data_IF_249685674040
#
_entry.id   IF_249685674040
#
_cell.length_a   1.000
_cell.length_b   1.000
_cell.length_c   1.000
_cell.angle_alpha   90.00
_cell.angle_beta   90.00
_cell.angle_gamma   90.00
#
_symmetry.space_group_name_H-M   'P 1'
#
loop_
_entity.id
_entity.type
_entity.pdbx_description
1 polymer ?
#
# COMPACT_ATOMS: atom_id res chain seq x y z
N UNK A 1 17.12 -8.61 1.59
CA UNK A 1 18.31 -7.54 1.94
C UNK A 1 18.94 -7.55 0.03
N UNK A 2 17.97 -6.10 -0.31
CA UNK A 2 18.56 -5.69 -1.40
C UNK A 2 19.73 -5.84 -2.61
N UNK A 3 20.04 -6.67 -3.27
CA UNK A 3 21.99 -6.93 -3.95
C UNK A 3 22.11 -5.71 -4.47
N UNK A 4 22.46 -4.70 -3.78
CA UNK A 4 23.14 -2.83 -3.81
C UNK A 4 24.36 -3.32 -4.81
N UNK A 5 25.25 -4.20 -5.04
CA UNK A 5 26.39 -4.03 -5.83
C UNK A 5 25.71 -4.54 -7.30
N UNK A 6 24.92 -5.38 -7.51
CA UNK A 6 24.28 -6.36 -8.87
C UNK A 6 23.61 -4.67 -9.39
N UNK A 7 22.74 -3.47 -8.40
CA UNK A 7 21.90 -2.73 -9.35
C UNK A 7 22.70 -1.50 -9.28
N UNK A 8 23.87 -1.27 -8.72
CA UNK A 8 24.61 -0.04 -8.98
C UNK A 8 24.90 0.25 -10.51
N UNK A 9 25.38 -1.38 -11.33
CA UNK A 9 25.35 -1.62 -12.50
C UNK A 9 24.14 -0.69 -13.21
N UNK A 10 23.12 -0.49 -13.47
CA UNK A 10 22.59 0.57 -14.12
C UNK A 10 23.10 1.96 -14.39
N UNK A 11 23.93 2.81 -13.41
CA UNK A 11 24.54 3.76 -13.86
C UNK A 11 26.02 3.91 -13.31
N UNK A 12 26.67 2.67 -13.35
CA UNK A 12 27.98 2.40 -13.46
C UNK A 12 27.84 0.99 -13.22
N UNK A 13 29.05 0.81 -15.16
CA UNK A 13 29.17 -0.39 -15.40
C UNK A 13 29.82 -1.77 -14.78
N UNK A 14 31.12 -0.56 -14.26
CA UNK A 14 32.13 -1.39 -13.34
C UNK A 14 33.17 -0.65 -12.33
N UNK A 15 31.54 -0.87 -11.21
CA UNK A 15 32.05 -0.32 -10.03
C UNK A 15 32.99 -0.58 -8.87
N UNK A 16 33.94 0.25 -8.72
CA UNK A 16 34.97 -0.21 -7.60
C UNK A 16 34.29 -0.43 -6.28
N UNK A 17 34.86 -0.84 -5.83
CA UNK A 17 34.78 -1.79 -4.42
C UNK A 17 34.35 0.07 -3.16
N UNK A 18 35.37 0.96 -3.09
CA UNK A 18 34.47 2.13 -2.56
C UNK A 18 33.95 2.94 -3.26
N UNK A 19 33.43 2.79 -4.23
CA UNK A 19 32.06 3.66 -5.08
C UNK A 19 31.24 2.72 -4.37
N UNK A 20 30.68 1.53 -4.52
CA UNK A 20 29.97 0.13 -3.73
C UNK A 20 30.06 1.11 -2.13
N UNK A 21 30.55 1.08 -1.64
CA UNK A 21 30.46 1.13 -0.10
C UNK A 21 29.94 2.64 0.34
N UNK A 22 30.24 3.78 -0.63
CA UNK A 22 29.66 4.98 -0.39
C UNK A 22 28.58 4.70 -1.39
N UNK A 23 28.07 4.43 -1.71
CA UNK A 23 26.16 4.20 -2.24
C UNK A 23 26.09 3.52 -1.30
N UNK A 24 26.23 2.17 -1.05
CA UNK A 24 25.55 1.47 0.25
C UNK A 24 25.56 2.28 1.52
N UNK A 25 26.31 3.49 1.61
CA UNK A 25 26.53 4.70 2.42
C UNK A 25 25.04 5.61 2.68
N UNK A 26 24.98 6.32 1.50
CA UNK A 26 23.89 6.91 0.65
C UNK A 26 23.06 6.11 1.10
N UNK A 27 22.51 4.84 0.11
CA UNK A 27 21.04 4.30 0.40
C UNK A 27 20.57 4.16 1.84
N UNK A 28 21.34 3.91 2.46
CA UNK A 28 21.13 3.48 4.17
C UNK A 28 20.77 5.18 4.80
N UNK A 29 21.40 6.49 4.36
CA UNK A 29 20.95 7.75 4.26
C UNK A 29 19.58 7.92 3.93
N UNK A 30 19.29 7.27 2.73
CA UNK A 30 18.19 7.75 2.22
C UNK A 30 16.65 7.43 2.77
N UNK A 31 17.60 5.74 2.82
CA UNK A 31 15.91 4.64 3.84
C UNK A 31 15.87 5.55 5.43
N UNK A 32 17.21 6.00 5.72
CA UNK A 32 16.84 7.24 7.36
C UNK A 32 15.68 8.38 7.15
N UNK A 33 16.10 9.04 5.61
CA UNK A 33 14.94 9.83 5.65
C UNK A 33 13.57 9.30 5.10
N UNK A 34 13.44 8.03 4.23
CA UNK A 34 12.37 8.18 3.72
C UNK A 34 11.30 7.42 5.47
N UNK A 35 12.29 6.65 6.34
CA UNK A 35 11.57 6.37 7.56
C UNK A 35 11.01 7.39 8.40
N UNK A 36 11.56 8.58 8.51
CA UNK A 36 11.32 9.86 9.09
C UNK A 36 9.55 10.03 8.49
N UNK A 37 9.06 9.91 7.82
CA UNK A 37 7.77 9.33 6.91
C UNK A 37 6.93 9.16 8.01
N UNK A 38 6.00 9.63 8.26
CA UNK A 38 5.34 8.72 9.88
C UNK A 38 3.54 9.00 9.78
N UNK A 39 3.52 9.85 8.84
CA UNK A 39 1.74 10.09 8.77
C UNK A 39 1.24 10.00 6.96
N UNK A 40 0.49 9.11 7.29
CA UNK A 40 -0.43 8.89 5.38
C UNK A 40 -0.13 9.51 4.80
N UNK A 41 -0.15 11.06 4.69
CA UNK A 41 -0.02 11.85 3.84
C UNK A 41 1.27 12.14 3.30
N UNK A 42 2.29 11.92 4.27
CA UNK A 42 4.01 11.86 3.76
C UNK A 42 4.00 10.69 2.92
N UNK A 43 3.57 9.79 3.31
CA UNK A 43 3.60 8.52 2.70
C UNK A 43 3.04 8.89 1.34
N UNK A 44 2.28 8.81 1.27
CA UNK A 44 1.15 9.30 -0.19
C UNK A 44 1.80 9.73 -0.95
N UNK A 45 2.26 11.06 -0.39
CA UNK A 45 2.99 12.04 -1.12
C UNK A 45 4.14 11.47 -1.85
N UNK A 46 5.49 10.79 -1.15
CA UNK A 46 6.52 9.72 -1.40
C UNK A 46 6.24 8.93 -2.71
N UNK A 47 5.13 7.88 -2.22
CA UNK A 47 4.78 7.15 -2.81
C UNK A 47 4.49 7.69 -4.47
N UNK A 48 3.40 8.43 -4.32
CA UNK A 48 2.53 9.07 -6.08
C UNK A 48 4.36 9.83 -6.29
N UNK A 49 5.23 10.40 -5.70
CA UNK A 49 6.30 10.85 -6.19
C UNK A 49 7.07 10.04 -6.77
N UNK A 50 7.59 8.82 -5.47
CA UNK A 50 8.35 7.98 -6.60
C UNK A 50 7.98 7.09 -7.75
N UNK A 51 6.31 6.80 -7.93
CA UNK A 51 5.88 6.21 -9.17
C UNK A 51 5.74 7.35 -10.26
N UNK A 52 5.98 8.32 -9.90
CA UNK A 52 5.78 9.49 -11.16
C UNK A 52 7.42 9.72 -11.42
N UNK A 53 8.43 9.71 -10.76
CA UNK A 53 9.72 9.65 -11.36
C UNK A 53 9.99 8.07 -12.07
N UNK A 54 9.47 7.54 -11.45
CA UNK A 54 9.42 5.53 -12.26
C UNK A 54 9.19 5.82 -13.38
N UNK A 55 7.90 6.50 -13.76
CA UNK A 55 7.82 6.67 -15.39
C UNK A 55 8.38 7.57 -15.65
N UNK A 56 8.48 8.37 -15.61
CA UNK A 56 9.12 9.94 -16.31
C UNK A 56 11.08 9.69 -15.33
N UNK A 57 11.62 8.23 -15.88
CA UNK A 57 13.06 8.21 -15.12
C UNK A 57 14.15 8.23 -15.77
N UNK A 58 14.29 9.70 -16.65
CA UNK A 58 15.14 10.49 -17.00
C UNK A 58 15.31 11.59 -16.67
N UNK A 59 14.12 11.86 -15.79
CA UNK A 59 13.69 13.19 -15.10
C UNK A 59 13.41 13.32 -13.80
N UNK A 60 14.01 13.41 -12.55
CA UNK A 60 13.53 12.62 -11.01
C UNK A 60 12.90 13.87 -10.81
N UNK A 61 11.69 13.88 -10.08
CA UNK A 61 10.54 15.42 -9.42
C UNK A 61 11.40 15.23 -8.34
N UNK A 62 10.80 16.63 -7.56
CA UNK A 62 11.66 17.19 -6.59
C UNK A 62 11.42 16.38 -5.04
N UNK A 63 10.29 14.97 -5.12
CA UNK A 63 10.41 14.09 -4.21
C UNK A 63 11.29 12.75 -3.79
N UNK A 64 11.99 12.62 -4.94
CA UNK A 64 12.72 11.74 -5.42
C UNK A 64 14.46 12.83 -5.46
N UNK A 65 14.63 13.68 -5.33
CA UNK A 65 15.28 14.46 -5.34
C UNK A 65 15.55 15.34 -4.06
N UNK A 66 14.48 15.46 -3.28
CA UNK A 66 14.41 16.04 -1.63
C UNK A 66 15.15 14.79 -1.02
N UNK A 67 14.73 13.60 -1.03
CA UNK A 67 15.07 12.54 -0.37
C UNK A 67 16.69 12.15 -0.98
N UNK A 68 17.16 11.93 -2.00
CA UNK A 68 18.09 11.62 -2.23
C UNK A 68 19.71 12.19 -2.57
N UNK A 69 19.27 13.43 -2.63
CA UNK A 69 20.47 14.25 -3.45
C UNK A 69 21.25 14.87 -1.62
N UNK A 70 20.35 14.78 -0.79
CA UNK A 70 21.92 15.39 0.27
C UNK A 70 22.24 14.21 0.74
N UNK A 71 22.00 12.85 0.93
CA UNK A 71 23.06 11.62 1.11
C UNK A 71 24.13 11.71 0.72
N UNK A 72 23.74 11.61 -1.02
CA UNK A 72 24.10 11.37 -2.46
C UNK A 72 25.69 11.92 -2.25
N UNK A 73 25.65 13.74 -1.93
CA UNK A 73 26.32 14.33 -2.05
C UNK A 73 27.25 14.57 -1.48
N UNK A 74 26.72 14.10 0.51
CA UNK A 74 27.33 14.03 1.26
C UNK A 74 28.54 12.88 1.46
N UNK A 75 28.16 11.41 0.63
CA UNK A 75 29.27 10.27 0.32
C UNK A 75 29.85 10.56 -0.86
N UNK A 76 29.74 11.50 -1.93
CA UNK A 76 30.21 12.09 -2.91
C UNK A 76 30.18 13.17 -3.54
N UNK A 77 31.38 14.25 -3.43
CA UNK A 77 31.22 15.50 -3.25
C UNK A 77 30.80 15.99 -4.57
N UNK A 78 31.34 14.79 -5.67
CA UNK A 78 31.27 15.57 -6.87
C UNK A 78 30.00 14.83 -8.03
N UNK A 79 29.02 14.64 -6.47
CA UNK A 79 27.94 14.60 -7.17
C UNK A 79 26.83 15.36 -8.14
N UNK A 80 26.50 15.51 -8.93
CA UNK A 80 25.71 16.56 -9.62
C UNK A 80 24.30 15.74 -10.28
N UNK A 81 23.29 16.86 -9.20
CA UNK A 81 21.83 16.08 -9.56
C UNK A 81 21.30 15.24 -10.78
N UNK A 82 21.60 17.30 -11.89
CA UNK A 82 20.85 16.94 -13.30
C UNK A 82 21.99 16.13 -14.07
N UNK A 83 22.77 15.21 -13.78
CA UNK A 83 23.32 14.58 -14.90
C UNK A 83 23.51 13.36 -14.32
N UNK A 84 22.65 13.52 -13.11
CA UNK A 84 22.79 11.53 -12.65
C UNK A 84 21.32 11.08 -11.83
N UNK A 85 20.02 11.74 -12.83
CA UNK A 85 18.99 11.36 -12.66
C UNK A 85 18.75 10.01 -12.30
N UNK A 86 19.54 8.85 -13.25
CA UNK A 86 19.48 7.36 -13.35
C UNK A 86 19.96 6.94 -11.60
N UNK A 87 20.98 7.41 -10.98
CA UNK A 87 21.45 7.43 -10.12
C UNK A 87 20.46 7.33 -9.03
N UNK A 88 20.00 8.78 -8.89
CA UNK A 88 19.06 9.41 -8.05
C UNK A 88 18.09 8.20 -7.86
N UNK A 89 17.47 8.19 -8.44
CA UNK A 89 16.27 6.86 -8.52
C UNK A 89 16.50 6.01 -8.18
N UNK A 90 17.84 5.13 -8.96
CA UNK A 90 17.99 3.72 -8.39
C UNK A 90 18.67 3.87 -6.86
N UNK A 91 19.18 4.45 -6.70
CA UNK A 91 19.53 4.56 -5.18
C UNK A 91 18.26 4.70 -4.30
N UNK A 92 17.07 5.62 -4.19
CA UNK A 92 16.07 5.94 -3.58
C UNK A 92 14.86 4.14 -3.90
N UNK A 93 14.95 4.20 -4.86
CA UNK A 93 14.49 2.65 -4.83
C UNK A 93 15.15 1.61 -4.22
N UNK A 94 15.94 1.15 -3.89
CA UNK A 94 17.18 0.38 -3.11
C UNK A 94 16.96 0.89 -1.65
N UNK A 95 16.69 2.11 -1.56
CA UNK A 95 16.57 2.68 -0.17
C UNK A 95 14.93 1.83 0.06
N UNK A 96 13.95 2.54 -0.91
CA UNK A 96 12.41 2.15 -0.50
C UNK A 96 12.30 0.65 -0.56
N UNK A 97 12.91 -0.55 -1.14
CA UNK A 97 13.19 -1.72 -1.06
C UNK A 97 13.64 -2.17 0.45
N UNK A 98 14.65 -1.46 0.89
CA UNK A 98 15.32 -2.00 1.82
C UNK A 98 14.44 -1.93 2.93
N UNK A 99 13.63 -0.07 2.88
CA UNK A 99 12.53 0.35 4.23
C UNK A 99 11.47 -1.13 4.31
N UNK A 100 10.64 -1.21 2.82
CA UNK A 100 9.73 -2.23 3.65
C UNK A 100 10.13 -3.63 3.54
N UNK A 101 11.17 -4.34 3.60
CA UNK A 101 11.66 -5.62 3.43
C UNK A 101 12.01 -5.72 5.46
N UNK A 102 11.86 -4.60 5.71
CA UNK A 102 11.95 -4.17 7.20
C UNK A 102 10.46 -4.19 8.32
N UNK A 103 9.29 -4.98 7.35
CA UNK A 103 7.72 -4.20 7.41
C UNK A 103 7.80 -5.58 8.48
N UNK A 104 7.38 -5.36 9.56
CA UNK A 104 7.19 -6.38 10.97
C UNK A 104 5.45 -6.91 10.97
N UNK A 105 5.00 -7.62 11.60
CA UNK A 105 4.24 -8.26 11.66
C UNK A 105 3.18 -7.01 12.23
N UNK A 106 1.38 -7.36 12.00
CA UNK A 106 0.47 -6.40 11.72
C UNK A 106 0.40 -6.19 13.44
N UNK A 107 0.32 -5.18 13.79
CA UNK A 107 -0.47 -4.71 15.37
C UNK A 107 -1.65 -4.36 15.39
N UNK A 108 -1.79 -3.72 16.14
CA UNK A 108 -3.23 -2.73 15.89
C UNK A 108 -3.44 -1.79 15.10
N UNK A 109 -2.35 -1.31 14.40
CA UNK A 109 -2.22 -0.48 13.46
C UNK A 109 -1.39 -0.81 12.06
N UNK A 110 -1.74 -0.10 11.20
CA UNK A 110 -0.08 -0.17 10.12
C UNK A 110 0.65 0.34 10.30
N UNK A 111 1.77 0.05 10.13
CA UNK A 111 3.16 0.60 9.88
C UNK A 111 3.15 1.42 9.13
N UNK A 112 4.31 2.51 9.27
CA UNK A 112 4.30 3.15 7.98
C UNK A 112 4.73 2.60 6.40
N UNK A 113 5.77 1.75 7.22
CA UNK A 113 6.76 0.63 6.35
C UNK A 113 5.30 -0.25 5.70
N UNK A 114 4.30 -0.58 6.13
CA UNK A 114 3.49 -1.40 5.65
C UNK A 114 2.49 -0.73 4.74
N UNK A 115 2.11 0.49 4.94
CA UNK A 115 1.24 1.30 4.29
C UNK A 115 1.85 1.46 2.72
N UNK A 116 3.16 2.14 3.27
CA UNK A 116 3.81 2.48 1.93
C UNK A 116 3.98 1.44 0.91
N UNK A 117 4.55 -0.11 1.51
CA UNK A 117 4.37 -1.69 0.64
C UNK A 117 2.94 -1.50 -0.06
N UNK A 118 1.71 -1.32 0.70
CA UNK A 118 0.60 -1.31 -0.13
C UNK A 118 0.60 -0.15 -1.05
N UNK A 119 1.00 1.04 -1.17
CA UNK A 119 0.82 2.43 -1.69
C UNK A 119 1.75 1.83 -3.23
N UNK A 120 2.55 1.81 -2.96
CA UNK A 120 3.60 0.50 -3.64
C UNK A 120 3.15 -0.33 -4.74
N UNK A 121 2.87 -1.43 -4.07
CA UNK A 121 1.82 -2.11 -4.81
C UNK A 121 0.56 -2.10 -5.76
N UNK A 122 0.04 -0.84 -5.26
CA UNK A 122 -1.20 -0.21 -5.58
C UNK A 122 -1.02 0.50 -7.26
N UNK A 123 0.11 1.01 -7.45
CA UNK A 123 0.49 2.08 -8.64
C UNK A 123 1.19 1.23 -9.47
N UNK A 124 2.27 0.45 -8.85
CA UNK A 124 3.67 -0.45 -9.98
C UNK A 124 2.46 -1.63 -10.71
N UNK A 125 1.41 -2.21 -9.45
CA UNK A 125 1.02 -2.85 -10.79
C UNK A 125 -0.21 -2.48 -11.97
N UNK A 126 -0.40 -1.05 -11.73
CA UNK A 126 -1.23 -0.24 -12.79
C UNK A 126 0.36 -0.16 -13.91
N UNK A 127 1.53 0.34 -13.77
CA UNK A 127 2.55 1.10 -14.29
C UNK A 127 3.08 0.51 -15.36
N UNK A 128 3.34 0.18 -16.60
CA UNK A 128 4.21 0.05 -17.76
C UNK A 128 5.59 -0.48 -17.50
N UNK A 129 5.69 -1.39 -17.64
CA UNK A 129 6.99 -1.84 -17.83
C UNK A 129 8.05 -0.85 -18.73
N UNK A 130 9.55 -0.55 -17.74
CA UNK A 130 10.14 0.51 -18.54
C UNK A 130 10.79 0.03 -19.53
N UNK A 131 10.70 0.52 -20.91
CA UNK A 131 10.96 0.29 -22.02
C UNK A 131 12.73 0.51 -21.94
N UNK A 132 13.57 0.75 -23.21
CA UNK A 132 14.99 0.53 -23.14
C UNK A 132 15.87 0.57 -21.89
N UNK A 133 15.55 0.10 -20.75
CA UNK A 133 16.46 -0.13 -19.48
C UNK A 133 16.10 -1.19 -18.55
N UNK A 134 16.15 -2.28 -19.22
CA UNK A 134 16.15 -3.57 -18.47
C UNK A 134 16.47 -4.25 -16.89
N UNK A 135 17.79 -3.45 -16.44
CA UNK A 135 18.60 -3.71 -15.17
C UNK A 135 17.39 -2.75 -14.88
N UNK A 136 16.58 -1.61 -14.58
CA UNK A 136 16.01 -0.72 -13.98
C UNK A 136 14.67 -1.46 -13.82
N UNK A 137 14.35 -2.10 -15.01
CA UNK A 137 12.90 -2.67 -14.92
C UNK A 137 12.60 -3.76 -14.11
N UNK A 138 13.91 -4.85 -14.34
CA UNK A 138 14.15 -5.77 -13.22
C UNK A 138 13.96 -4.82 -11.46
N UNK A 139 14.88 -3.79 -11.07
CA UNK A 139 14.52 -3.27 -9.95
C UNK A 139 13.11 -3.29 -9.88
N UNK A 140 12.40 -2.39 -10.44
CA UNK A 140 10.90 -2.06 -9.99
C UNK A 140 10.11 -3.26 -10.26
N UNK A 141 10.32 -4.55 -10.61
CA UNK A 141 9.25 -6.10 -10.32
C UNK A 141 9.91 -6.52 -9.20
N UNK A 142 11.21 -5.94 -8.86
CA UNK A 142 11.55 -6.56 -7.72
C UNK A 142 11.12 -5.81 -6.51
N UNK A 143 10.71 -4.58 -6.47
CA UNK A 143 9.85 -3.84 -5.88
C UNK A 143 8.58 -4.50 -5.94
N UNK A 144 7.50 -4.07 -6.69
CA UNK A 144 6.35 -4.95 -6.91
C UNK A 144 6.57 -6.11 -6.24
N UNK A 145 7.37 -7.23 -6.74
CA UNK A 145 7.25 -8.63 -6.14
C UNK A 145 7.57 -8.15 -4.49
N UNK A 146 8.10 -7.59 -4.27
CA UNK A 146 8.50 -7.41 -2.59
C UNK A 146 6.99 -6.41 -2.26
N UNK A 147 6.87 -5.45 -2.43
CA UNK A 147 5.50 -5.14 -2.02
C UNK A 147 4.08 -6.18 -1.73
N UNK A 148 3.81 -6.45 -2.85
CA UNK A 148 3.14 -7.67 -2.95
C UNK A 148 3.00 -8.46 -1.96
N UNK A 149 3.97 -9.40 -1.95
CA UNK A 149 4.44 -10.31 -1.06
C UNK A 149 3.88 -9.92 0.19
N UNK A 150 4.84 -8.72 0.96
CA UNK A 150 4.24 -8.21 2.20
C UNK A 150 2.55 -8.08 2.05
N UNK A 151 1.75 -7.28 1.18
CA UNK A 151 0.48 -7.26 1.15
C UNK A 151 -0.17 -8.22 1.64
N UNK A 152 0.07 -9.21 0.96
CA UNK A 152 -0.52 -11.03 0.98
C UNK A 152 -0.35 -11.37 2.37
N UNK A 153 1.28 -11.28 2.76
CA UNK A 153 1.46 -11.92 3.81
C UNK A 153 0.93 -11.44 5.35
N UNK A 154 0.57 -9.96 5.14
CA UNK A 154 0.35 -9.05 6.08
C UNK A 154 -1.34 -9.39 6.15
N UNK A 155 -2.04 -9.12 5.36
CA UNK A 155 -3.49 -9.11 5.05
C UNK A 155 -3.91 -10.43 5.39
N UNK A 156 -3.34 -11.81 5.52
CA UNK A 156 -3.40 -12.62 6.26
C UNK A 156 -3.53 -12.70 7.52
N UNK A 157 -1.87 -11.95 8.00
CA UNK A 157 -1.73 -12.50 9.60
C UNK A 157 -2.84 -11.35 10.43
N UNK A 158 -3.02 -10.14 9.48
CA UNK A 158 -3.73 -9.08 10.90
C UNK A 158 -4.89 -9.44 10.96
N UNK A 159 -5.52 -10.90 10.64
CA UNK A 159 -6.78 -11.36 10.86
C UNK A 159 -6.91 -12.51 11.56
N UNK A 160 -5.44 -12.83 12.23
CA UNK A 160 -5.70 -13.61 13.26
C UNK A 160 -6.33 -13.18 14.72
N UNK A 161 -6.98 -14.16 15.30
CA UNK A 161 -7.24 -13.81 16.27
C UNK A 161 -6.52 -13.94 17.54
N UNK A 162 -6.14 -13.27 18.41
CA UNK A 162 -5.21 -13.24 19.29
C UNK A 162 -5.81 -13.96 20.54
N UNK A 163 -4.91 -14.91 21.26
CA UNK A 163 -5.13 -15.37 22.28
C UNK A 163 -5.23 -14.65 23.08
N UNK A 164 -6.66 -14.83 24.23
CA UNK A 164 -7.10 -14.36 25.32
C UNK A 164 -7.27 -15.73 26.55
N UNK A 165 -5.88 -15.62 27.47
CA UNK A 165 -5.28 -15.98 28.16
C UNK A 165 -6.97 -15.72 29.53
N UNK A 166 -7.73 -16.45 30.27
CA UNK A 166 -8.36 -16.62 31.22
C UNK A 166 -7.62 -15.74 32.75
N UNK A 167 -6.35 -15.72 32.80
CA UNK A 167 -5.11 -15.47 33.28
C UNK A 167 -3.93 -14.87 33.16
N UNK A 168 -3.66 -13.35 32.75
CA UNK A 168 -2.34 -13.47 32.61
C UNK A 168 -1.35 -13.98 32.79
N UNK A 169 0.17 -14.43 32.87
CA UNK A 169 0.69 -14.83 33.40
C UNK A 169 2.11 -13.61 33.94
N UNK A 170 2.03 -13.49 34.87
CA UNK A 170 2.82 -12.23 35.06
C UNK A 170 4.56 -12.85 35.70
N UNK A 171 5.15 -12.43 34.49
CA UNK A 171 6.52 -12.06 35.22
C UNK A 171 7.22 -11.37 36.36
N UNK A 172 7.83 -12.43 37.20
CA UNK A 172 8.86 -11.84 38.00
C UNK A 172 9.72 -11.08 37.92
N UNK A 173 9.80 -9.44 38.22
CA UNK A 173 10.58 -8.98 37.64
C UNK A 173 11.84 -8.69 38.25
N UNK A 174 12.94 -9.21 37.85
CA UNK A 174 14.23 -9.55 38.10
C UNK A 174 15.09 -8.34 39.32
N UNK A 175 14.49 -7.76 39.25
CA UNK A 175 15.14 -6.65 40.80
C UNK A 175 14.28 -6.36 41.76
N UNK A 176 13.23 -7.76 41.75
CA UNK A 176 12.09 -7.92 42.67
C UNK A 176 11.65 -6.43 43.34
N UNK A 177 11.49 -5.29 42.61
CA UNK A 177 11.30 -4.27 43.21
C UNK A 177 9.21 -4.41 42.93
N UNK A 178 8.74 -3.60 43.87
CA UNK A 178 7.29 -3.30 43.63
C UNK A 178 6.36 -2.47 42.55
N UNK A 179 7.79 -1.51 42.18
CA UNK A 179 7.86 -0.96 40.94
C UNK A 179 7.88 -1.91 39.55
N UNK A 180 8.57 -2.66 39.59
CA UNK A 180 8.43 -3.87 38.34
C UNK A 180 7.64 -4.77 38.67
N UNK A 181 6.94 -5.03 39.91
CA UNK A 181 5.84 -6.08 39.62
C UNK A 181 4.33 -4.92 38.81
N UNK A 182 4.39 -3.58 39.79
CA UNK A 182 3.22 -2.73 38.62
C UNK A 182 3.72 -2.84 37.17
N UNK A 183 4.99 -2.40 36.40
CA UNK A 183 4.98 -2.46 35.21
C UNK A 183 5.28 -3.93 34.48
N UNK A 184 5.18 -5.03 35.16
CA UNK A 184 5.07 -6.21 34.78
C UNK A 184 3.27 -6.99 34.76
N UNK A 185 2.74 -6.22 35.84
CA UNK A 185 1.62 -5.86 35.60
C UNK A 185 0.55 -5.75 34.69
N UNK A 186 1.19 -4.22 34.36
CA UNK A 186 0.99 -3.39 33.71
C UNK A 186 0.66 -4.19 31.90
N UNK A 187 2.25 -4.29 31.48
CA UNK A 187 2.39 -5.07 30.20
C UNK A 187 1.84 -6.66 29.96
N UNK A 188 1.20 -6.89 31.12
CA UNK A 188 0.99 -8.65 30.96
C UNK A 188 -0.72 -8.73 31.37
N UNK A 189 -1.39 -7.36 31.48
CA UNK A 189 -2.79 -7.08 31.58
C UNK A 189 -2.87 -6.05 30.23
N UNK A 190 -2.10 -5.65 29.76
CA UNK A 190 -1.72 -4.11 28.85
C UNK A 190 -1.97 -5.44 27.65
N UNK A 191 -1.49 -6.56 27.10
CA UNK A 191 -1.54 -7.69 25.87
C UNK A 191 -2.98 -8.51 26.16
N UNK A 192 -3.58 -8.51 27.45
CA UNK A 192 -4.76 -9.72 27.16
C UNK A 192 -5.75 -8.00 26.68
N UNK A 193 -5.84 -6.81 27.36
CA UNK A 193 -6.62 -5.97 27.06
C UNK A 193 -6.21 -5.84 25.37
N UNK A 194 -4.96 -5.74 24.73
CA UNK A 194 -5.28 -5.50 23.27
C UNK A 194 -5.86 -6.44 22.59
N UNK A 195 -5.52 -7.69 22.96
CA UNK A 195 -6.06 -9.20 22.47
C UNK A 195 -7.73 -9.11 22.35
N UNK A 196 -8.23 -8.72 23.66
CA UNK A 196 -9.67 -8.38 23.20
C UNK A 196 -9.96 -6.85 22.36
N UNK A 197 -9.34 -6.02 22.37
CA UNK A 197 -9.70 -5.14 22.07
C UNK A 197 -9.58 -5.53 20.34
N UNK A 198 -8.59 -5.96 20.24
CA UNK A 198 -8.16 -6.29 18.59
C UNK A 198 -9.47 -7.72 17.91
N UNK A 199 -9.35 -8.73 19.16
CA UNK A 199 -10.92 -9.12 18.45
C UNK A 199 -11.93 -8.70 18.95
N UNK A 200 -12.44 -7.93 19.38
CA UNK A 200 -13.47 -7.34 19.18
C UNK A 200 -13.86 -6.38 17.70
N UNK A 201 -12.70 -5.81 17.74
CA UNK A 201 -12.47 -4.62 16.10
C UNK A 201 -12.56 -5.91 15.08
N UNK A 202 -12.33 -6.94 15.15
CA UNK A 202 -12.46 -8.13 13.70
C UNK A 202 -13.88 -8.67 14.09
N UNK A 203 -14.17 -8.34 15.01
CA UNK A 203 -15.95 -9.43 15.61
C UNK A 203 -16.53 -8.67 14.87
N UNK A 204 -16.13 -7.12 15.10
CA UNK A 204 -17.27 -5.62 14.49
C UNK A 204 -17.14 -5.75 12.95
N UNK A 205 -16.39 -6.08 12.37
CA UNK A 205 -16.31 -5.44 10.88
C UNK A 205 -16.37 -6.99 10.27
N UNK A 206 -16.62 -8.21 10.88
CA UNK A 206 -17.02 -9.14 10.01
C UNK A 206 -18.44 -9.46 10.53
N UNK A 207 -18.95 -8.82 11.79
CA UNK A 207 -20.59 -8.89 11.83
C UNK A 207 -20.85 -7.35 10.65
N UNK A 208 -20.56 -6.33 10.74
CA UNK A 208 -21.06 -5.12 9.69
C UNK A 208 -20.85 -6.03 7.91
N UNK A 209 -19.71 -6.74 7.48
CA UNK A 209 -19.64 -7.34 6.09
C UNK A 209 -20.94 -8.67 6.43
N UNK A 210 -20.85 -9.07 7.15
CA UNK A 210 -21.87 -10.39 7.25
C UNK A 210 -23.51 -9.55 7.24
N UNK A 211 -23.62 -8.56 7.76
CA UNK A 211 -25.01 -8.07 7.43
C UNK A 211 -25.18 -7.28 6.08
N UNK A 212 -23.89 -6.35 5.30
CA UNK A 212 -23.82 -6.23 3.94
C UNK A 212 -23.88 -7.29 2.98
N UNK A 213 -23.35 -8.42 3.38
CA UNK A 213 -23.72 -9.69 2.50
C UNK A 213 -24.78 -10.12 2.55
N UNK A 214 -25.79 -10.57 3.44
CA UNK A 214 -26.72 -10.78 4.01
C UNK A 214 -28.08 -9.77 3.67
N UNK A 215 -27.63 -8.67 3.74
CA UNK A 215 -29.28 -7.75 3.50
C UNK A 215 -28.97 -7.47 2.14
N UNK A 216 -27.99 -7.58 0.62
CA UNK A 216 -27.78 -7.54 0.04
C UNK A 216 -28.16 -6.42 -1.15
N UNK A 217 -28.32 -5.37 -0.29
CA UNK A 217 -28.58 -3.90 -0.40
C UNK A 217 -27.50 -2.76 -0.50
N UNK A 218 -27.56 -2.42 -1.54
CA UNK A 218 -26.17 -1.10 -1.80
C UNK A 218 -26.73 -0.47 -1.28
N UNK A 219 -26.15 0.37 -0.70
CA UNK A 219 -26.34 1.77 0.03
C UNK A 219 -25.72 2.72 -1.23
N UNK A 220 -24.56 2.86 -2.43
CA UNK A 220 -24.27 3.92 -3.07
C UNK A 220 -25.69 3.54 -4.38
N UNK A 221 -26.17 2.63 -4.36
CA UNK A 221 -27.41 2.51 -5.69
C UNK A 221 -28.62 2.85 -5.35
N UNK A 222 -29.11 2.19 -3.92
CA UNK A 222 -29.87 2.01 -3.59
C UNK A 222 -30.98 1.37 -4.20
N UNK A 223 -30.47 0.35 -4.21
CA UNK A 223 -30.67 -1.74 -4.90
C UNK A 223 -30.40 -2.28 -4.08
N UNK A 224 -30.63 -3.21 -4.67
CA UNK A 224 -30.17 -4.80 -4.32
C UNK A 224 -29.02 -4.99 -5.00
N UNK A 225 -27.95 -5.26 -4.61
CA UNK A 225 -26.94 -5.89 -5.11
C UNK A 225 -27.31 -6.91 -6.71
N UNK A 226 -27.95 -7.85 -6.28
CA UNK A 226 -28.03 -9.11 -7.23
C UNK A 226 -28.98 -8.56 -8.64
N UNK A 227 -29.34 -7.29 -8.41
CA UNK A 227 -30.01 -6.13 -9.86
C UNK A 227 -29.11 -5.93 -10.21
N UNK A 228 -28.24 -5.60 -10.11
CA UNK A 228 -27.15 -4.68 -10.88
C UNK A 228 -26.02 -5.90 -11.69
N UNK A 229 -25.88 -5.41 -12.59
CA UNK A 229 -24.87 -5.81 -13.89
C UNK A 229 -23.46 -6.60 -13.01
N UNK A 230 -22.65 -7.76 -13.03
CA UNK A 230 -21.69 -8.11 -12.86
C UNK A 230 -20.72 -7.11 -12.38
N UNK A 231 -20.69 -5.87 -13.48
CA UNK A 231 -19.57 -5.25 -13.67
C UNK A 231 -19.46 -4.43 -11.95
N UNK A 232 -20.92 -3.85 -12.00
CA UNK A 232 -20.96 -2.43 -11.35
C UNK A 232 -21.75 -3.61 -9.79
N UNK A 233 -22.04 -4.58 -9.77
CA UNK A 233 -22.07 -5.72 -8.57
C UNK A 233 -21.05 -5.44 -7.85
N UNK A 234 -19.79 -6.05 -8.35
CA UNK A 234 -18.21 -5.96 -8.16
C UNK A 234 -17.29 -4.98 -7.75
N UNK A 235 -17.68 -3.60 -8.12
CA UNK A 235 -16.80 -2.92 -8.39
C UNK A 235 -17.58 -1.92 -7.03
N UNK A 236 -18.96 -1.75 -6.97
CA UNK A 236 -19.65 -1.17 -5.90
C UNK A 236 -19.67 -2.10 -4.76
N UNK A 237 -19.47 -3.31 -4.66
CA UNK A 237 -19.29 -4.36 -3.76
C UNK A 237 -18.10 -3.85 -2.99
N UNK A 238 -16.81 -3.58 -4.04
CA UNK A 238 -15.37 -3.67 -3.76
C UNK A 238 -15.36 -2.31 -2.76
N UNK A 239 -16.35 -1.43 -3.27
CA UNK A 239 -16.18 0.11 -2.25
C UNK A 239 -16.72 0.46 -1.09
N UNK A 240 -17.91 -0.75 -1.31
CA UNK A 240 -18.42 -0.78 0.11
C UNK A 240 -18.15 -1.53 1.42
N UNK A 241 -17.73 -2.58 0.92
CA UNK A 241 -16.74 -3.46 1.80
C UNK A 241 -15.65 -2.71 2.15
N UNK A 242 -14.48 -2.17 1.26
CA UNK A 242 -13.75 -1.38 1.24
C UNK A 242 -13.69 -0.18 2.17
N UNK A 243 -15.20 0.36 2.49
CA UNK A 243 -15.36 1.07 3.54
C UNK A 243 -16.11 1.03 4.82
N UNK A 244 -16.30 -0.29 4.89
CA UNK A 244 -16.20 -1.05 5.94
C UNK A 244 -15.05 -1.54 6.43
N UNK A 245 -14.11 -1.58 5.72
CA UNK A 245 -12.72 -2.35 6.47
C UNK A 245 -12.34 -1.83 7.53
N UNK A 246 -11.53 -2.21 8.65
CA UNK A 246 -10.73 -1.44 9.63
C UNK A 246 -9.38 -2.25 9.35
N UNK A 247 -9.08 -3.24 8.37
CA UNK A 247 -7.74 -3.13 8.28
C UNK A 247 -7.67 -3.57 6.73
N UNK A 248 -6.38 -4.01 6.21
CA UNK A 248 -6.65 -4.08 4.26
C UNK A 248 -7.06 -5.07 4.34
N UNK A 249 -7.75 -5.07 2.78
CA UNK A 249 -8.23 -6.40 2.15
C UNK A 249 -7.50 -7.23 2.30
N UNK A 250 -8.24 -8.88 2.61
CA UNK A 250 -7.50 -10.07 2.30
C UNK A 250 -7.97 -10.58 0.96
N UNK A 251 -8.16 -11.56 0.25
CA UNK A 251 -8.31 -11.90 -0.70
C UNK A 251 -10.09 -12.59 -0.71
N UNK A 252 -10.50 -13.17 0.42
CA UNK A 252 -11.59 -13.32 0.56
C UNK A 252 -12.66 -12.24 0.29
N UNK A 253 -12.42 -11.05 0.58
CA UNK A 253 -13.31 -9.79 0.47
C UNK A 253 -13.36 -9.38 -1.24
N UNK A 254 -12.10 -10.04 -1.59
CA UNK A 254 -12.88 -9.52 -3.13
C UNK A 254 -13.26 -11.24 -3.47
N UNK A 255 -13.43 -12.02 -3.19
CA UNK A 255 -14.26 -12.91 -3.37
C UNK A 255 -15.98 -12.58 -3.13
N UNK A 256 -16.21 -11.96 -1.84
CA UNK A 256 -17.49 -11.48 -1.26
C UNK A 256 -17.76 -9.80 -2.31
N UNK A 257 -16.95 -9.17 -2.64
CA UNK A 257 -17.42 -8.54 -3.06
C UNK A 257 -17.98 -8.72 -4.37
N UNK A 258 -17.38 -9.50 -5.00
CA UNK A 258 -17.45 -10.46 -6.41
C UNK A 258 -18.35 -11.64 -6.72
N UNK A 259 -19.28 -11.63 -5.26
CA UNK A 259 -19.90 -13.48 -5.00
C UNK A 259 -20.71 -13.33 -6.14
N UNK A 260 -21.56 -12.11 -6.72
CA UNK A 260 -22.77 -12.03 -7.45
C UNK A 260 -22.16 -12.24 -9.14
N UNK A 261 -21.45 -12.29 -9.39
CA UNK A 261 -20.80 -12.27 -10.63
C UNK A 261 -20.55 -13.47 -11.79
N UNK A 262 -21.23 -13.49 -12.74
CA UNK A 262 -21.38 -15.38 -12.99
C UNK A 262 -20.42 -15.19 -14.23
N UNK A 263 -20.16 -14.02 -14.82
CA UNK A 263 -19.00 -13.83 -15.81
C UNK A 263 -17.97 -12.80 -16.02
N UNK A 264 -16.77 -13.53 -15.29
CA UNK A 264 -15.12 -12.46 -15.46
C UNK A 264 -14.70 -12.08 -16.50
N UNK A 265 -15.38 -11.26 -16.90
CA UNK A 265 -15.01 -10.44 -18.70
C UNK A 265 -14.16 -9.72 -18.24
N UNK A 266 -13.22 -9.26 -19.30
CA UNK A 266 -11.96 -8.09 -19.25
C UNK A 266 -12.53 -6.74 -19.76
N UNK A 267 -12.41 -5.84 -19.17
CA UNK A 267 -12.89 -4.68 -19.36
C UNK A 267 -11.10 -3.34 -19.77
N UNK A 268 -11.35 -2.67 -20.55
CA UNK A 268 -10.69 -1.47 -20.12
C UNK A 268 -11.36 -0.18 -19.20
N UNK A 269 -10.44 0.72 -18.50
CA UNK A 269 -11.13 1.68 -17.44
C UNK A 269 -12.41 2.14 -18.25
N UNK A 270 -11.91 2.80 -19.81
CA UNK A 270 -13.37 3.58 -20.13
C UNK A 270 -14.24 2.85 -20.23
N UNK A 271 -13.93 1.47 -20.36
CA UNK A 271 -15.28 0.53 -20.61
C UNK A 271 -16.18 0.58 -19.25
N UNK A 272 -15.01 0.24 -18.13
CA UNK A 272 -15.56 0.48 -16.72
C UNK A 272 -16.37 1.86 -16.67
N UNK A 273 -15.88 2.64 -16.90
CA UNK A 273 -16.43 4.07 -16.41
C UNK A 273 -17.85 3.95 -17.04
N UNK A 274 -18.09 3.47 -18.51
CA UNK A 274 -19.61 3.15 -18.89
C UNK A 274 -20.45 2.58 -17.89
N UNK A 275 -19.87 1.30 -17.95
CA UNK A 275 -20.73 0.65 -17.07
C UNK A 275 -21.14 1.34 -15.32
N UNK A 276 -20.48 2.00 -15.10
CA UNK A 276 -20.64 2.72 -13.73
C UNK A 276 -21.66 4.53 -13.98
N UNK A 277 -21.78 4.76 -15.03
CA UNK A 277 -22.03 6.01 -15.68
C UNK A 277 -23.15 6.96 -14.65
N UNK A 278 -24.26 5.25 -14.43
CA UNK A 278 -25.24 5.95 -13.42
C UNK A 278 -25.08 6.26 -12.13
N UNK A 279 -24.44 5.47 -11.67
CA UNK A 279 -24.06 5.28 -9.82
C UNK A 279 -22.47 6.50 -9.99
N UNK A 280 -22.10 7.07 -10.92
CA UNK A 280 -20.89 7.63 -10.58
C UNK A 280 -20.69 8.96 -9.45
N UNK A 281 -21.75 9.75 -9.45
CA UNK A 281 -21.72 10.75 -8.42
C UNK A 281 -21.52 10.12 -7.40
N UNK A 282 -22.72 9.12 -7.25
CA UNK A 282 -22.54 8.64 -5.77
C UNK A 282 -21.13 7.93 -5.02
N UNK A 283 -20.68 6.70 -6.59
CA UNK A 283 -19.79 6.99 -6.08
C UNK A 283 -18.64 8.00 -5.83
N UNK A 284 -18.67 8.86 -6.58
CA UNK A 284 -17.58 10.01 -6.18
C UNK A 284 -17.02 10.71 -4.95
N UNK A 285 -18.87 10.61 -4.10
CA UNK A 285 -19.41 11.15 -2.87
C UNK A 285 -18.50 10.40 -1.54
N UNK A 286 -18.75 8.47 -2.13
CA UNK A 286 -18.40 7.66 -1.42
C UNK A 286 -16.78 7.59 -0.61
N UNK A 287 -16.26 7.68 -2.22
CA UNK A 287 -14.74 8.10 -2.13
C UNK A 287 -13.83 9.02 -2.15
N UNK A 288 -14.89 9.95 -2.05
CA UNK A 288 -13.96 11.25 -0.88
C UNK A 288 -13.18 11.59 -2.90
N UNK A 289 -13.65 12.22 -3.47
CA UNK A 289 -12.82 12.49 -5.13
C UNK A 289 -11.69 13.43 -4.61
N UNK A 290 -11.77 14.46 -3.95
CA UNK A 290 -11.12 15.07 -3.58
C UNK A 290 -9.79 14.48 -3.12
N UNK A 291 -9.58 13.55 -2.00
CA UNK A 291 -8.23 13.10 -1.75
C UNK A 291 -8.11 12.24 -2.59
N UNK A 292 -8.77 11.13 -3.82
CA UNK A 292 -8.18 9.83 -4.49
C UNK A 292 -7.40 10.98 -5.42
N UNK A 293 -7.96 12.22 -5.65
CA UNK A 293 -7.28 13.06 -6.97
C UNK A 293 -6.07 13.43 -6.81
N UNK A 294 -5.48 13.66 -5.30
CA UNK A 294 -4.13 13.93 -5.04
C UNK A 294 -2.88 12.72 -5.44
N UNK A 295 -3.45 11.34 -5.25
CA UNK A 295 -1.98 10.62 -5.68
C UNK A 295 -2.34 10.02 -6.64
N UNK A 296 -2.65 10.14 -7.68
CA UNK A 296 -3.07 9.29 -9.13
C UNK A 296 -2.30 8.43 -9.17
N UNK A 297 -1.17 8.42 -9.60
CA UNK A 297 -0.06 7.40 -9.32
C UNK A 297 -0.06 6.12 -8.29
N UNK A 298 -0.53 6.39 -7.36
CA UNK A 298 -0.54 5.35 -6.02
C UNK A 298 -2.01 4.87 -6.24
N UNK A 299 -2.99 5.49 -6.58
CA UNK A 299 -4.42 5.71 -6.67
C UNK A 299 -5.00 5.11 -8.05
N UNK A 300 -4.54 5.01 -8.81
CA UNK A 300 -4.92 4.91 -10.32
C UNK A 300 -6.28 4.48 -10.66
N UNK A 301 -7.11 3.25 -9.74
CA UNK A 301 -8.01 2.89 -10.03
C UNK A 301 -9.34 4.33 -9.34
N UNK A 302 -9.30 4.59 -8.49
CA UNK A 302 -10.27 5.57 -7.83
C UNK A 302 -9.70 6.78 -7.99
N UNK A 303 -8.51 7.41 -8.61
CA UNK A 303 -8.54 8.81 -9.28
C UNK A 303 -9.09 8.68 -10.51
N UNK A 304 -9.35 7.60 -11.28
CA UNK A 304 -9.24 7.37 -12.50
C UNK A 304 -11.02 7.25 -12.76
N UNK A 305 -11.82 6.51 -11.58
CA UNK A 305 -12.88 6.74 -11.70
C UNK A 305 -13.46 7.96 -10.88
N UNK A 306 -13.43 8.31 -9.78
CA UNK A 306 -13.47 9.87 -9.30
C UNK A 306 -13.18 11.14 -10.19
N UNK A 307 -12.39 10.79 -11.02
CA UNK A 307 -11.82 12.15 -11.48
C UNK A 307 -10.91 12.21 -12.59
N UNK A 308 -11.69 10.99 -13.85
CA UNK A 308 -11.04 10.77 -15.06
C UNK A 308 -9.56 11.04 -15.28
N UNK A 309 -8.67 10.61 -14.59
CA UNK A 309 -7.35 11.12 -14.32
C UNK A 309 -7.02 10.25 -15.29
N UNK A 310 -6.48 10.22 -16.64
CA UNK A 310 -5.51 8.88 -17.36
C UNK A 310 -4.24 8.74 -16.52
N UNK A 311 -4.31 7.12 -16.25
CA UNK A 311 -2.49 6.61 -15.22
C UNK A 311 -2.22 5.51 -16.38
N UNK A 312 -0.93 5.13 -16.53
CA UNK A 312 -0.40 4.12 -17.15
C UNK A 312 -1.04 3.27 -16.83
N UNK A 313 -1.57 2.21 -17.94
CA UNK A 313 -2.08 1.09 -17.74
C UNK A 313 -3.47 0.93 -17.57
N UNK A 314 -4.17 2.06 -17.29
CA UNK A 314 -6.08 2.04 -17.37
C UNK A 314 -6.54 1.43 -18.71
N UNK A 315 -5.87 1.70 -19.60
CA UNK A 315 -5.89 1.54 -20.82
C UNK A 315 -6.07 -0.33 -21.31
N UNK A 316 -5.19 -0.71 -20.20
CA UNK A 316 -4.79 -2.36 -20.64
C UNK A 316 -6.04 -3.05 -20.11
N UNK A 317 -6.80 -4.18 -20.84
CA UNK A 317 -7.95 -5.16 -20.39
C UNK A 317 -7.54 -5.89 -19.54
N UNK A 318 -8.17 -5.92 -18.33
CA UNK A 318 -8.52 -6.57 -17.13
C UNK A 318 -9.60 -7.45 -16.71
N UNK A 319 -9.51 -8.42 -16.18
CA UNK A 319 -11.08 -9.22 -15.85
C UNK A 319 -11.48 -7.99 -14.37
N UNK A 320 -12.79 -8.47 -14.25
CA UNK A 320 -13.72 -7.81 -12.89
C UNK A 320 -13.26 -7.79 -11.93
N UNK A 321 -12.51 -9.03 -11.98
CA UNK A 321 -12.18 -9.74 -9.96
C UNK A 321 -10.80 -9.06 -9.72
N UNK A 322 -9.96 -8.34 -11.23
CA UNK A 322 -8.82 -7.65 -10.56
C UNK A 322 -9.16 -6.52 -10.77
N UNK A 323 -9.94 -5.85 -11.14
CA UNK A 323 -10.42 -4.56 -10.96
C UNK A 323 -10.61 -4.57 -9.49
N UNK A 324 -11.99 -4.87 -9.22
CA UNK A 324 -12.66 -5.00 -7.97
C UNK A 324 -11.26 -5.35 -6.67
N UNK A 325 -10.68 -6.13 -7.25
CA UNK A 325 -9.02 -6.69 -6.30
C UNK A 325 -8.62 -5.28 -5.79
N UNK A 326 -8.31 -4.08 -7.07
CA UNK A 326 -7.38 -3.19 -6.78
C UNK A 326 -8.49 -2.33 -5.99
N UNK A 327 -9.58 -1.96 -6.81
CA UNK A 327 -10.08 -0.77 -5.78
C UNK A 327 -10.43 -0.93 -4.73
N UNK A 328 -10.75 -2.33 -4.05
CA UNK A 328 -10.26 -2.73 -2.41
C UNK A 328 -9.58 -2.29 -2.14
N UNK A 329 -8.44 -2.55 -2.26
CA UNK A 329 -7.30 -2.09 -1.76
C UNK A 329 -7.00 -0.72 -1.68
N UNK A 330 -7.27 0.38 -2.92
CA UNK A 330 -7.22 2.01 -2.85
C UNK A 330 -8.57 2.20 -1.85
N UNK A 331 -9.24 1.87 -1.97
CA UNK A 331 -10.42 2.61 -1.19
C UNK A 331 -10.22 2.56 0.54
N UNK A 332 -9.25 0.84 0.95
CA UNK A 332 -8.57 0.80 1.84
C UNK A 332 -7.20 2.15 2.47
N UNK A 333 -6.96 2.56 1.71
CA UNK A 333 -5.58 3.24 1.60
C UNK A 333 -6.16 4.70 1.87
N UNK A 334 -7.57 4.81 0.99
CA UNK A 334 -8.29 6.50 1.27
C UNK A 334 -8.84 6.13 2.28
N UNK A 335 -9.43 5.54 3.13
CA UNK A 335 -10.25 5.12 4.81
C UNK A 335 -9.30 4.85 5.71
N UNK A 336 -7.68 4.87 4.98
CA UNK A 336 -6.79 4.18 5.95
C UNK A 336 -6.90 5.05 7.65
N UNK A 337 -7.04 6.79 7.84
CA UNK A 337 -7.49 6.98 8.81
C UNK A 337 -8.26 6.69 9.80
N UNK A 338 -9.23 5.83 9.22
CA UNK A 338 -10.20 4.92 9.81
C UNK A 338 -10.30 3.80 10.45
N UNK A 339 -9.02 2.81 10.08
CA UNK A 339 -8.52 1.83 10.91
C UNK A 339 -8.33 2.09 12.88
N UNK A 340 -8.12 3.53 12.96
CA UNK A 340 -7.27 3.93 14.43
C UNK A 340 -8.80 4.01 15.27
N UNK A 341 -9.87 4.25 14.47
CA UNK A 341 -11.51 4.46 15.51
C UNK A 341 -11.82 3.09 15.52
#
# INVERSE_FOLDING_TARGET
>A
MADIPKYIRIFEANPTDDFVTKRITAINAIEATIKKKITSKEIFEFANGLLTALENSGSPNETVSGVAVPPLKKSSTSFVADDESLQLLTCTLLATLQHIEKVKAYSQKPSPEYILAIALWSGLSFQQPIADKEKLELLRKELLATASKIATDISKTSRDRKETKTRPELVAPSDNSWAGYIGSTEASYGKLIDALRINSQLDREEIDILWWVLGNWSAICQTQITKLNDTQSALIGSIEIGSLLKRFPALAHTHLACRTIANNAEFTGSEILEQLAEYLTNIQRELNAGEAAKYPKMLPVTSFITSAIEVSGIATKRRINEWSSRLLVEVSLVNINKFAE
#
